data_IF_543955516070
#
_entry.id   IF_543955516070
#
_cell.length_a   1.000
_cell.length_b   1.000
_cell.length_c   1.000
_cell.angle_alpha   90.00
_cell.angle_beta   90.00
_cell.angle_gamma   90.00
#
_symmetry.space_group_name_H-M   'P 1'
#
loop_
_entity.id
_entity.type
_entity.pdbx_description
1 polymer ?
#
# COMPACT_ATOMS: atom_id res chain seq x y z
N UNK A 1 -3.14 24.94 -47.19
CA UNK A 1 -3.48 24.83 -45.19
C UNK A 1 -3.42 26.17 -44.69
N UNK A 2 -4.48 26.69 -44.13
CA UNK A 2 -4.34 27.44 -43.49
C UNK A 2 -3.66 28.46 -42.17
N UNK A 3 -2.57 29.13 -41.95
CA UNK A 3 -1.67 29.43 -40.90
C UNK A 3 -2.61 29.21 -39.59
N UNK A 4 -3.95 29.63 -39.53
CA UNK A 4 -4.80 29.79 -38.41
C UNK A 4 -4.93 27.67 -37.78
N UNK A 5 -5.65 26.78 -39.16
CA UNK A 5 -5.66 25.70 -39.15
C UNK A 5 -4.04 24.87 -38.44
N UNK A 6 -2.78 25.52 -38.61
CA UNK A 6 -1.86 24.83 -38.13
C UNK A 6 -1.67 25.42 -36.49
N UNK A 7 -1.84 26.51 -36.27
CA UNK A 7 -1.99 26.75 -34.75
C UNK A 7 -2.87 26.28 -34.20
N UNK A 8 -3.86 25.85 -34.48
CA UNK A 8 -4.59 25.32 -33.57
C UNK A 8 -4.79 23.49 -33.30
N UNK A 9 -4.07 23.11 -34.29
CA UNK A 9 -3.33 21.85 -34.82
C UNK A 9 -2.22 21.66 -33.81
N UNK A 10 -1.45 22.68 -33.69
CA UNK A 10 0.02 22.62 -32.77
C UNK A 10 -0.84 22.85 -31.03
N UNK A 11 -1.80 23.69 -31.18
CA UNK A 11 -2.24 24.07 -29.77
C UNK A 11 -3.18 22.85 -29.02
N UNK A 12 -3.69 21.85 -29.35
CA UNK A 12 -4.35 21.14 -29.29
C UNK A 12 -3.23 19.49 -28.92
N UNK A 13 -2.34 19.65 -30.08
CA UNK A 13 -1.23 18.38 -29.57
C UNK A 13 -0.53 19.00 -28.35
N UNK A 14 -0.25 20.44 -28.35
CA UNK A 14 0.32 20.62 -26.85
C UNK A 14 0.17 20.28 -25.47
N UNK A 15 -1.85 20.63 -25.54
CA UNK A 15 -2.96 20.62 -24.72
C UNK A 15 -2.46 19.11 -24.32
N UNK A 16 -2.57 17.91 -24.95
CA UNK A 16 -2.86 16.48 -25.11
C UNK A 16 -1.53 16.24 -24.75
N UNK A 17 -0.27 16.14 -25.06
CA UNK A 17 0.90 15.96 -24.56
C UNK A 17 1.00 16.45 -23.18
N UNK A 18 0.87 17.44 -22.80
CA UNK A 18 0.85 18.59 -20.95
C UNK A 18 -0.12 17.61 -20.30
N UNK A 19 -1.51 17.05 -20.95
CA UNK A 19 -2.27 16.79 -20.50
C UNK A 19 -2.07 15.13 -19.78
N UNK A 20 -0.99 14.27 -21.10
CA UNK A 20 -1.12 13.15 -20.81
C UNK A 20 0.18 12.89 -19.84
N UNK A 21 1.38 14.08 -19.88
CA UNK A 21 2.67 14.09 -18.86
C UNK A 21 1.94 14.35 -17.19
N UNK A 22 1.03 14.98 -17.09
CA UNK A 22 0.04 15.52 -15.45
C UNK A 22 -0.06 14.54 -15.17
N UNK A 23 -1.37 13.71 -15.85
CA UNK A 23 -2.03 12.32 -15.68
C UNK A 23 -1.53 11.46 -15.22
N UNK A 24 0.12 10.91 -15.85
CA UNK A 24 1.14 9.94 -15.80
C UNK A 24 1.37 10.31 -14.23
N UNK A 25 1.99 11.32 -14.33
CA UNK A 25 2.62 11.81 -12.57
C UNK A 25 1.18 11.53 -11.41
N UNK A 26 0.58 11.56 -11.57
CA UNK A 26 -0.55 11.83 -10.65
C UNK A 26 -0.91 10.20 -10.52
N UNK A 27 -0.51 9.14 -10.89
CA UNK A 27 -0.75 7.48 -10.73
C UNK A 27 0.40 7.31 -9.93
N UNK A 28 1.63 7.39 -10.60
CA UNK A 28 2.76 6.49 -10.03
C UNK A 28 2.61 6.44 -8.52
N UNK A 29 2.69 4.95 -8.16
CA UNK A 29 3.27 4.86 -6.64
C UNK A 29 4.65 5.88 -6.12
N UNK A 30 4.90 6.12 -4.97
CA UNK A 30 5.86 6.72 -4.51
C UNK A 30 7.12 5.99 -4.72
N UNK A 31 7.89 7.25 -5.48
CA UNK A 31 9.24 6.47 -5.53
C UNK A 31 9.82 5.83 -4.17
N UNK A 32 10.37 4.52 -4.27
CA UNK A 32 11.43 3.74 -3.55
C UNK A 32 12.51 4.82 -2.79
N UNK A 33 12.53 4.80 -1.90
CA UNK A 33 13.64 5.92 -1.01
C UNK A 33 13.03 7.56 -0.26
N UNK A 34 11.78 6.91 -0.29
CA UNK A 34 10.80 8.32 -0.09
C UNK A 34 10.46 8.51 1.33
N UNK A 35 10.89 8.98 2.21
CA UNK A 35 10.27 8.92 3.88
C UNK A 35 8.94 8.68 3.68
N UNK A 36 8.18 8.20 4.77
CA UNK A 36 6.79 8.13 4.77
C UNK A 36 6.60 9.45 5.19
N UNK A 37 4.74 9.87 5.15
CA UNK A 37 4.25 10.90 5.90
C UNK A 37 4.35 10.76 7.63
N UNK A 38 4.76 12.01 8.23
CA UNK A 38 4.46 11.83 9.41
C UNK A 38 3.10 10.82 9.81
N UNK A 39 2.01 11.46 9.24
CA UNK A 39 0.75 10.62 9.26
C UNK A 39 0.88 9.24 9.61
N UNK A 40 1.22 8.67 9.07
CA UNK A 40 1.73 7.10 8.73
C UNK A 40 2.16 6.63 10.69
N UNK A 41 2.72 7.47 11.13
CA UNK A 41 3.11 6.83 12.46
C UNK A 41 1.85 7.62 13.56
N UNK A 42 1.18 8.46 13.30
CA UNK A 42 0.23 9.43 14.02
C UNK A 42 -0.94 8.62 13.81
N UNK A 43 -1.30 7.32 12.78
CA UNK A 43 -2.34 7.05 12.61
C UNK A 43 -2.51 5.69 13.50
N UNK A 44 -3.58 5.21 14.29
CA UNK A 44 -4.23 4.24 14.56
C UNK A 44 -5.50 3.69 14.99
N UNK A 45 -5.77 2.64 14.54
CA UNK A 45 -6.58 1.89 13.90
C UNK A 45 -7.29 0.81 15.01
N UNK A 46 -8.08 0.27 14.95
CA UNK A 46 -9.06 -0.72 15.84
C UNK A 46 -8.57 -1.91 15.19
N UNK A 47 -8.22 -2.90 15.79
CA UNK A 47 -7.66 -4.53 15.06
C UNK A 47 -9.29 -5.35 15.44
N UNK A 48 -9.28 -6.66 14.96
CA UNK A 48 -10.98 -7.06 14.59
C UNK A 48 -11.49 -7.36 16.05
N UNK A 49 -10.64 -7.04 17.39
CA UNK A 49 -11.31 -7.14 19.01
C UNK A 49 -11.69 -5.30 18.91
N UNK A 50 -11.53 -4.77 18.34
CA UNK A 50 -11.61 -3.59 18.64
C UNK A 50 -10.77 -2.35 19.17
N UNK A 51 -9.69 -2.91 19.95
CA UNK A 51 -9.01 -2.54 20.51
C UNK A 51 -7.82 -1.47 19.55
N UNK A 52 -7.35 0.04 19.80
CA UNK A 52 -6.90 0.68 19.01
C UNK A 52 -5.22 0.10 18.94
N UNK A 53 -4.60 0.43 17.68
CA UNK A 53 -3.15 -0.06 17.51
C UNK A 53 -2.57 1.14 16.90
N UNK A 54 -1.75 1.36 17.46
CA UNK A 54 -0.91 2.59 16.98
C UNK A 54 0.13 2.05 15.85
N UNK A 55 0.20 2.60 14.88
CA UNK A 55 1.27 2.53 14.19
C UNK A 55 2.80 2.45 14.14
N UNK A 56 2.86 3.07 15.12
CA UNK A 56 4.14 3.60 15.63
C UNK A 56 4.83 2.73 16.52
N UNK A 57 4.44 1.48 16.94
CA UNK A 57 4.21 0.52 17.59
C UNK A 57 5.40 -0.09 16.49
N UNK A 58 5.27 -0.34 15.66
CA UNK A 58 6.23 -0.78 14.31
C UNK A 58 7.36 -0.01 13.71
N UNK A 59 7.48 1.02 14.37
CA UNK A 59 8.62 2.29 14.08
C UNK A 59 10.07 1.22 14.68
N UNK A 60 10.30 1.81 13.29
CA UNK A 60 12.29 0.50 13.53
C UNK A 60 12.16 -0.46 13.14
N UNK A 61 11.23 -1.09 12.82
CA UNK A 61 11.27 -2.67 12.15
C UNK A 61 11.05 -2.34 10.56
N UNK A 62 11.28 -3.45 9.66
CA UNK A 62 10.77 -3.36 8.66
C UNK A 62 9.44 -3.96 8.30
N UNK A 63 8.64 -2.62 7.81
CA UNK A 63 7.09 -2.95 8.11
C UNK A 63 6.60 -3.14 6.47
N UNK A 64 5.78 -4.10 6.15
CA UNK A 64 4.72 -4.82 5.39
C UNK A 64 3.47 -4.01 5.47
N UNK A 65 3.03 -2.91 5.19
CA UNK A 65 1.87 -2.90 4.81
C UNK A 65 0.83 -2.65 3.81
N UNK A 66 -0.27 -3.83 3.62
CA UNK A 66 -0.83 -4.06 2.71
C UNK A 66 -3.16 -3.50 3.20
N UNK A 67 -2.51 -2.83 2.25
CA UNK A 67 -4.25 -2.20 2.49
C UNK A 67 -4.99 -3.34 1.38
N UNK A 68 -6.17 -4.01 1.94
CA UNK A 68 -6.83 -4.70 0.93
C UNK A 68 -8.65 -4.77 1.56
N UNK A 69 -9.28 -5.67 1.21
CA UNK A 69 -10.64 -5.62 1.49
C UNK A 69 -11.17 -7.20 1.09
N UNK A 70 -12.50 -7.65 2.11
CA UNK A 70 -13.14 -8.70 2.39
C UNK A 70 -13.20 -9.40 0.31
N UNK A 71 -14.15 -8.29 0.05
CA UNK A 71 -14.65 -8.40 -1.42
C UNK A 71 -13.51 -8.10 -2.46
N UNK A 72 -12.33 -7.90 -2.58
CA UNK A 72 -11.16 -7.99 -3.76
C UNK A 72 -10.39 -9.15 -3.27
N UNK A 73 -10.60 -10.35 -4.27
CA UNK A 73 -10.61 -11.23 -5.15
C UNK A 73 -8.77 -11.31 -5.29
N UNK A 74 -8.45 -10.20 -5.72
CA UNK A 74 -6.54 -10.13 -5.86
C UNK A 74 -6.13 -10.13 -4.66
N UNK A 75 -6.63 -9.26 -4.04
CA UNK A 75 -6.17 -9.17 -2.45
C UNK A 75 -6.11 -10.26 -1.48
N UNK A 76 -6.99 -11.14 -1.77
CA UNK A 76 -7.06 -12.53 -1.19
C UNK A 76 -6.53 -13.95 -1.46
N UNK A 77 -5.63 -13.04 -2.67
CA UNK A 77 -4.91 -14.12 -3.25
C UNK A 77 -3.00 -14.10 -2.87
N UNK A 78 -3.00 -13.00 -2.48
CA UNK A 78 -2.05 -12.55 -1.80
C UNK A 78 -1.59 -13.11 -0.17
N UNK A 79 -2.47 -13.33 0.32
CA UNK A 79 -2.80 -13.16 1.95
C UNK A 79 -2.06 -14.80 1.78
N UNK A 80 -1.59 -15.75 1.82
CA UNK A 80 -1.22 -17.04 2.17
C UNK A 80 0.46 -16.94 1.55
N UNK A 81 0.77 -16.23 0.77
CA UNK A 81 2.16 -15.51 0.45
C UNK A 81 3.07 -14.52 1.71
N UNK A 82 1.61 -13.48 2.22
CA UNK A 82 2.14 -12.91 2.84
C UNK A 82 2.10 -13.99 4.11
N UNK A 83 1.33 -14.88 4.80
CA UNK A 83 1.26 -15.19 6.02
C UNK A 83 3.01 -16.31 5.54
N UNK A 84 3.24 -16.93 4.86
CA UNK A 84 4.48 -17.19 4.98
C UNK A 84 5.95 -16.54 4.78
N UNK A 85 5.79 -15.75 4.26
CA UNK A 85 7.16 -14.66 4.35
C UNK A 85 6.88 -14.06 5.54
N UNK A 86 6.11 -13.38 6.21
CA UNK A 86 5.80 -13.14 7.92
C UNK A 86 6.59 -13.98 8.56
N UNK A 87 6.16 -15.52 8.36
CA UNK A 87 7.05 -16.63 9.25
C UNK A 87 8.36 -16.80 9.31
N UNK A 88 8.74 -16.82 7.84
CA UNK A 88 10.37 -16.84 7.42
C UNK A 88 11.07 -15.92 7.94
N UNK A 89 10.32 -14.49 8.19
CA UNK A 89 11.52 -12.88 8.39
C UNK A 89 10.92 -12.45 9.29
N UNK A 90 9.86 -12.82 10.02
CA UNK A 90 9.72 -12.34 11.65
C UNK A 90 10.72 -12.44 12.85
N UNK A 91 11.73 -13.50 12.60
CA UNK A 91 13.24 -13.59 13.28
C UNK A 91 14.04 -12.36 13.08
N UNK A 92 14.03 -11.75 11.48
CA UNK A 92 14.66 -10.64 11.60
C UNK A 92 13.70 -9.01 11.58
N UNK A 93 13.02 -9.22 12.56
CA UNK A 93 12.16 -7.74 12.61
C UNK A 93 11.59 -7.70 11.74
N UNK A 94 10.68 -7.95 10.83
CA UNK A 94 9.96 -7.37 10.14
C UNK A 94 8.78 -8.26 9.79
N UNK A 95 7.57 -6.96 10.05
CA UNK A 95 6.28 -7.24 11.12
C UNK A 95 5.36 -6.89 9.50
N UNK A 96 4.62 -7.49 9.25
CA UNK A 96 3.54 -7.45 8.34
C UNK A 96 1.95 -7.25 8.81
N UNK A 97 1.34 -5.84 7.98
CA UNK A 97 -0.26 -5.44 8.99
C UNK A 97 -1.05 -5.39 7.83
N UNK A 98 -1.95 -5.85 7.87
CA UNK A 98 -2.64 -5.61 6.82
C UNK A 98 -3.74 -4.47 7.54
N UNK A 99 -4.35 -3.79 6.44
CA UNK A 99 -4.75 -2.99 6.51
C UNK A 99 -6.01 -2.34 6.07
N UNK A 100 -7.38 -3.02 6.80
CA UNK A 100 -8.86 -3.30 5.45
C UNK A 100 -9.49 -1.93 5.29
N UNK A 101 -9.83 -1.52 4.26
CA UNK A 101 -10.50 -0.50 4.00
C UNK A 101 -12.17 -1.30 3.70
N UNK A 102 -12.45 -2.07 4.60
CA UNK A 102 -13.86 -2.22 4.99
C UNK A 102 -14.80 -1.66 5.91
N UNK A 103 -15.41 -2.91 6.65
CA UNK A 103 -16.16 -2.94 7.48
C UNK A 103 -15.78 -4.01 8.39
N UNK A 104 -16.67 -3.88 9.90
CA UNK A 104 -15.47 -4.21 10.80
C UNK A 104 -16.21 -5.52 10.61
N UNK A 105 -17.72 -5.64 10.74
CA UNK A 105 -18.75 -7.18 10.12
C UNK A 105 -17.80 -8.18 9.18
N UNK A 106 -17.80 -7.67 8.40
CA UNK A 106 -17.02 -8.39 6.83
C UNK A 106 -15.32 -9.22 7.28
N UNK A 107 -15.19 -8.08 7.89
CA UNK A 107 -13.61 -8.14 8.08
C UNK A 107 -13.61 -9.67 9.40
N UNK A 108 -14.60 -9.40 10.54
CA UNK A 108 -14.47 -10.64 11.46
C UNK A 108 -14.80 -11.71 10.86
N UNK A 109 -15.70 -11.89 10.03
CA UNK A 109 -16.34 -12.73 8.81
C UNK A 109 -15.59 -13.50 8.92
N UNK A 110 -14.80 -12.73 7.65
CA UNK A 110 -13.27 -13.42 7.19
C UNK A 110 -12.49 -13.53 7.16
N UNK A 111 -12.00 -13.39 8.73
CA UNK A 111 -11.09 -13.80 9.73
C UNK A 111 -11.11 -14.85 10.58
N UNK A 112 -12.41 -15.54 10.84
CA UNK A 112 -13.11 -17.08 11.08
C UNK A 112 -12.55 -17.68 10.25
N UNK A 113 -12.81 -17.95 8.47
CA UNK A 113 -12.93 -18.61 7.94
C UNK A 113 -10.89 -18.56 7.70
N UNK A 114 -10.71 -17.44 7.29
CA UNK A 114 -9.26 -17.51 6.68
C UNK A 114 -7.98 -17.68 7.59
N UNK A 115 -8.22 -17.76 9.33
CA UNK A 115 -6.90 -17.65 9.59
C UNK A 115 -5.98 -17.06 9.85
N UNK A 116 -5.55 -15.87 9.51
CA UNK A 116 -4.44 -14.47 8.91
C UNK A 116 -3.72 -14.82 10.51
N UNK A 117 -2.55 -14.91 10.12
CA UNK A 117 -1.56 -14.65 11.37
C UNK A 117 -0.73 -13.28 11.80
N UNK A 118 -0.96 -12.33 10.87
CA UNK A 118 -0.27 -11.28 11.03
C UNK A 118 -1.69 -9.93 11.79
N UNK A 119 -0.97 -9.22 12.50
CA UNK A 119 -2.20 -7.83 12.84
C UNK A 119 -2.92 -7.68 11.27
N UNK A 120 -4.18 -7.20 11.77
CA UNK A 120 -5.48 -6.74 11.15
C UNK A 120 -6.02 -5.69 11.13
N UNK A 121 -5.81 -4.59 10.70
CA UNK A 121 -6.45 -3.39 11.32
C UNK A 121 -7.62 -2.84 10.69
N UNK A 122 -8.93 -2.23 10.87
CA UNK A 122 -9.77 -1.97 10.30
C UNK A 122 -10.09 -0.22 10.23
N UNK A 123 -9.99 0.27 9.02
CA UNK A 123 -10.18 1.76 8.80
C UNK A 123 -11.22 2.46 8.19
N UNK A 124 -11.98 1.76 7.35
CA UNK A 124 -12.47 1.93 6.11
C UNK A 124 -12.30 3.40 5.69
N UNK A 125 -12.49 4.93 5.55
CA UNK A 125 -11.88 5.92 4.77
C UNK A 125 -10.78 6.34 5.20
N UNK A 126 -10.53 6.28 6.77
CA UNK A 126 -9.64 6.38 7.16
C UNK A 126 -7.99 5.31 6.78
N UNK A 127 -8.33 4.47 6.88
CA UNK A 127 -7.66 3.61 5.74
C UNK A 127 -7.07 4.10 4.12
N UNK A 128 -8.56 4.20 3.78
CA UNK A 128 -8.60 5.00 2.53
C UNK A 128 -7.28 6.04 2.57
N UNK A 129 -8.02 7.48 3.14
CA UNK A 129 -7.10 8.40 3.18
C UNK A 129 -5.65 8.65 3.81
N UNK A 130 -5.26 7.36 4.73
CA UNK A 130 -4.05 6.75 4.87
C UNK A 130 -3.38 6.31 3.31
N UNK A 131 -3.85 5.33 2.83
CA UNK A 131 -3.09 4.42 1.50
C UNK A 131 -3.04 6.33 0.17
N UNK A 132 -3.94 6.78 0.27
CA UNK A 132 -3.95 8.09 -0.59
C UNK A 132 -2.75 8.89 -0.06
N UNK A 133 -2.21 9.17 1.30
CA UNK A 133 -1.45 9.71 1.66
C UNK A 133 0.20 9.07 1.49
N UNK A 134 0.16 7.60 1.32
CA UNK A 134 0.86 6.81 0.88
C UNK A 134 1.80 6.71 -0.21
N UNK A 135 0.33 6.92 -1.46
CA UNK A 135 1.20 6.99 -2.25
C UNK A 135 -0.34 6.42 -3.79
N UNK A 136 -1.16 5.96 -3.12
CA UNK A 136 -2.58 5.11 -3.38
C UNK A 136 -3.18 6.13 -4.24
N UNK A 137 -2.95 7.42 -5.15
CA UNK A 137 -3.92 8.20 -5.27
C UNK A 137 -5.39 7.81 -6.00
N UNK A 138 -5.06 6.69 -6.78
CA UNK A 138 -6.23 6.05 -7.27
C UNK A 138 -7.65 4.57 -6.21
N UNK A 139 -7.11 5.10 -4.83
CA UNK A 139 -7.96 4.09 -4.10
C UNK A 139 -7.78 2.57 -4.46
N UNK A 140 -7.11 2.14 -5.77
CA UNK A 140 -7.79 0.71 -6.19
C UNK A 140 -6.81 -0.24 -5.04
N UNK A 141 -7.11 -1.62 -4.87
CA UNK A 141 -6.68 -2.48 -4.43
C UNK A 141 -6.20 -3.25 -4.91
N UNK A 142 -5.61 -4.40 -4.59
CA UNK A 142 -4.23 -4.69 -3.14
C UNK A 142 -3.56 -2.76 -3.20
N UNK A 143 -3.06 -2.63 -2.24
CA UNK A 143 -1.77 -1.90 -2.06
C UNK A 143 -0.65 -2.13 -1.43
N UNK A 144 0.56 -2.48 -1.53
CA UNK A 144 1.24 -2.75 -0.70
C UNK A 144 2.65 -1.64 -0.81
N UNK A 145 2.72 -1.07 0.62
CA UNK A 145 3.98 -0.79 0.57
C UNK A 145 5.17 -1.31 2.15
N UNK A 146 6.52 -1.13 1.29
CA UNK A 146 7.57 -1.93 2.36
C UNK A 146 8.24 -0.80 3.24
N UNK A 147 8.70 -0.28 4.44
CA UNK A 147 9.00 0.11 4.70
C UNK A 147 10.06 -0.01 5.64
N UNK A 148 11.12 0.55 5.33
CA UNK A 148 12.56 0.47 5.82
C UNK A 148 12.54 0.65 7.64
N UNK A 149 13.87 0.15 8.14
CA UNK A 149 13.78 0.52 9.41
C UNK A 149 14.20 2.26 9.76
N UNK A 150 14.72 2.97 9.00
CA UNK A 150 14.70 4.29 9.13
C UNK A 150 13.66 4.82 8.71
N UNK A 151 12.17 4.45 8.30
CA UNK A 151 11.04 4.98 7.92
C UNK A 151 10.91 5.38 6.39
N UNK A 152 11.82 4.74 5.13
CA UNK A 152 11.95 5.39 4.21
C UNK A 152 10.68 4.43 3.11
N UNK A 153 9.58 4.45 2.37
CA UNK A 153 9.64 3.63 1.33
C UNK A 153 10.38 2.79 0.71
N UNK A 154 10.58 1.88 0.41
CA UNK A 154 11.86 0.51 0.06
C UNK A 154 10.98 0.48 -1.25
N UNK A 155 9.31 -0.20 -1.20
CA UNK A 155 8.68 -1.06 -2.10
C UNK A 155 7.34 -0.28 -2.12
N UNK A 156 6.93 0.14 -3.21
CA UNK A 156 5.25 0.52 -3.57
C UNK A 156 5.00 -0.10 -4.64
N UNK A 157 3.84 -1.07 -4.45
CA UNK A 157 3.03 -1.69 -5.37
C UNK A 157 1.74 -1.28 -5.52
N UNK A 158 1.10 -0.87 -6.63
CA UNK A 158 -0.43 -1.29 -6.64
C UNK A 158 -1.07 -2.52 -7.57
N UNK A 159 -1.78 -3.45 -7.25
CA UNK A 159 -2.30 -4.18 -7.63
C UNK A 159 -1.57 -5.55 -6.75
N UNK A 160 -1.87 -6.93 -7.14
CA UNK A 160 -1.37 -8.19 -6.89
C UNK A 160 0.31 -8.07 -6.93
N UNK A 161 0.45 -8.45 -5.92
CA UNK A 161 2.20 -8.14 -6.01
C UNK A 161 2.76 -10.05 -5.66
N UNK A 162 3.64 -9.65 -6.77
CA UNK A 162 4.26 -11.03 -6.62
C UNK A 162 5.04 -11.40 -5.27
N UNK A 163 5.45 -12.71 -4.73
CA UNK A 163 5.59 -13.12 -3.81
C UNK A 163 7.22 -12.82 -3.86
N UNK A 164 8.31 -13.07 -5.17
CA UNK A 164 9.36 -13.15 -5.35
C UNK A 164 9.78 -11.15 -5.48
N UNK A 165 8.82 -10.22 -5.71
CA UNK A 165 8.92 -9.19 -5.79
C UNK A 165 9.10 -8.49 -4.27
N UNK A 166 8.08 -8.82 -3.58
CA UNK A 166 8.77 -8.70 -2.23
C UNK A 166 9.74 -9.47 -1.40
N UNK A 167 9.61 -10.72 -1.36
CA UNK A 167 11.00 -11.35 -0.97
C UNK A 167 12.20 -10.68 -1.48
N UNK A 168 12.32 -10.23 -2.61
CA UNK A 168 13.57 -9.15 -3.07
C UNK A 168 13.78 -8.24 -2.10
N UNK A 169 12.64 -7.41 -1.98
CA UNK A 169 12.82 -6.42 -0.92
C UNK A 169 13.14 -6.94 0.41
N UNK A 170 12.26 -7.69 0.97
CA UNK A 170 12.74 -7.86 2.49
C UNK A 170 14.05 -8.40 2.56
N UNK A 171 14.73 -8.97 1.44
CA UNK A 171 15.62 -9.71 1.68
C UNK A 171 16.97 -8.88 1.27
N UNK A 172 17.30 -7.32 0.90
CA UNK A 172 18.03 -6.76 1.17
C UNK A 172 17.69 -5.37 2.15
N UNK A 173 16.76 -5.67 2.91
CA UNK A 173 16.18 -4.79 3.43
C UNK A 173 16.39 -5.26 5.22
N UNK A 174 16.18 -6.88 4.81
CA UNK A 174 15.50 -7.58 6.67
C UNK A 174 16.99 -7.92 7.14
N UNK A 175 18.37 -7.52 6.57
CA UNK A 175 19.23 -7.95 6.83
C UNK A 175 19.62 -7.53 8.58
N UNK A 176 20.33 -8.39 9.20
CA UNK A 176 20.53 -8.40 10.88
C UNK A 176 21.09 -7.86 11.23
#
# INVERSE_FOLDING_TARGET
>A
MNRKTLLYAFAGLFALVIGGLTARTLHEPRPAGTQVPPRLWATSLPDSHGQEQALSQWRGEVLVLNFWATWCPPCREEIPDFMALRKQYQPRKVEFVGIAIDNAGSVAAFLRETKITYPVLIGGGEAHALAQALGNASGALPFTIVVDRAGRIVLSHLGRLPRARLEAALQQNAAP
#
